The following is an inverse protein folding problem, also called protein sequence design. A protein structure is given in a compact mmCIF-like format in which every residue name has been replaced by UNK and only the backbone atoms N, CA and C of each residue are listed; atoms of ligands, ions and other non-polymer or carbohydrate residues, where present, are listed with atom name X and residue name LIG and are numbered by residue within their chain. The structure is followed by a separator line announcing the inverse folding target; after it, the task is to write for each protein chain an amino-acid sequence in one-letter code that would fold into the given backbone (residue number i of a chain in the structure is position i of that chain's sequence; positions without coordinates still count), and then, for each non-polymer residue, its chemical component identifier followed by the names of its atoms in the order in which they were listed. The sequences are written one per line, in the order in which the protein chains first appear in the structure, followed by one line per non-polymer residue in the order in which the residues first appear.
data_IF_695183566234
#
_entry.id   IF_695183566234
#
_cell.length_a   1.000
_cell.length_b   1.000
_cell.length_c   1.000
_cell.angle_alpha   90.00
_cell.angle_beta   90.00
_cell.angle_gamma   90.00
#
_symmetry.space_group_name_H-M   'P 1'
#
loop_
_entity.id
_entity.type
_entity.pdbx_description
1 polymer ?
#
# COMPACT_ATOMS: atom_id res chain seq x y z
N UNK A 1 -17.61 -17.21 18.01
CA UNK A 1 -16.44 -16.93 17.35
C UNK A 1 -16.19 -15.81 17.25
N UNK A 2 -14.98 -15.12 18.09
CA UNK A 2 -14.78 -13.53 18.35
C UNK A 2 -13.08 -13.98 17.11
N UNK A 3 -13.47 -13.82 16.16
CA UNK A 3 -12.05 -13.15 15.22
C UNK A 3 -11.45 -11.83 16.06
N UNK A 4 -10.34 -11.62 16.86
CA UNK A 4 -10.11 -10.90 17.23
C UNK A 4 -8.99 -10.82 16.10
N UNK A 5 -9.19 -10.02 14.84
CA UNK A 5 -7.83 -9.45 13.87
C UNK A 5 -6.97 -8.20 14.76
N UNK A 6 -6.36 -8.09 16.00
CA UNK A 6 -5.97 -7.60 16.47
C UNK A 6 -4.08 -8.00 16.51
N UNK A 7 -3.21 -7.50 15.21
CA UNK A 7 -1.96 -7.60 15.47
C UNK A 7 -1.74 -6.62 16.72
N UNK A 8 -1.92 -6.22 17.70
CA UNK A 8 -1.97 -5.74 18.86
C UNK A 8 -0.25 -6.31 19.52
N UNK A 9 0.69 -5.99 18.72
CA UNK A 9 1.61 -5.92 19.06
C UNK A 9 2.04 -4.82 20.45
N UNK A 10 2.10 -5.13 21.67
CA UNK A 10 2.09 -4.03 22.91
C UNK A 10 1.11 -2.96 22.44
N UNK A 11 0.04 -2.80 22.33
CA UNK A 11 -0.99 -2.05 22.61
C UNK A 11 -0.63 -0.85 22.00
N UNK A 12 0.30 -0.74 20.95
CA UNK A 12 0.76 0.45 20.42
C UNK A 12 0.09 0.48 18.55
N UNK A 13 -1.02 1.14 18.10
CA UNK A 13 -1.61 1.07 16.78
C UNK A 13 -0.29 1.48 15.79
N UNK A 14 0.56 1.20 14.97
CA UNK A 14 1.11 1.75 14.41
C UNK A 14 0.43 1.66 13.15
N UNK A 15 0.83 3.27 12.96
CA UNK A 15 0.51 3.68 11.20
C UNK A 15 1.44 3.03 10.71
N UNK A 16 1.24 2.01 9.88
CA UNK A 16 1.84 1.38 8.59
C UNK A 16 2.31 2.09 7.45
N UNK A 17 3.59 2.51 7.85
CA UNK A 17 4.31 3.42 6.45
C UNK A 17 4.67 2.46 5.44
N UNK A 18 4.23 3.25 4.63
CA UNK A 18 4.25 2.28 2.75
C UNK A 18 5.65 1.81 2.88
N UNK A 19 6.70 1.95 3.53
CA UNK A 19 7.86 1.38 3.56
C UNK A 19 7.66 -0.23 4.65
N UNK A 20 6.98 -0.22 5.59
CA UNK A 20 6.88 -0.87 6.56
C UNK A 20 5.91 -1.95 5.31
N UNK A 21 4.96 -1.74 4.53
CA UNK A 21 3.73 -2.42 3.87
C UNK A 21 4.70 -3.22 2.70
N UNK A 22 5.53 -2.80 2.22
CA UNK A 22 6.61 -3.10 0.80
C UNK A 22 7.47 -4.11 1.89
N UNK A 23 8.27 -3.88 2.92
CA UNK A 23 8.87 -4.89 3.49
C UNK A 23 8.04 -5.97 4.06
N UNK A 24 7.08 -6.35 4.49
CA UNK A 24 6.16 -7.01 4.94
C UNK A 24 6.14 -7.65 3.55
N UNK A 25 5.39 -7.31 2.42
CA UNK A 25 5.37 -8.05 0.90
C UNK A 25 6.13 -8.56 0.62
N UNK A 26 7.54 -7.98 0.68
CA UNK A 26 8.83 -8.99 -0.12
C UNK A 26 8.94 -9.90 1.24
N UNK A 27 8.79 -9.97 2.54
CA UNK A 27 8.93 -11.19 3.28
C UNK A 27 7.96 -12.08 3.14
N UNK A 28 6.77 -11.68 2.68
CA UNK A 28 6.05 -12.84 2.30
C UNK A 28 6.18 -13.64 0.91
N UNK A 29 6.53 -12.80 0.21
CA UNK A 29 6.82 -13.32 -1.18
C UNK A 29 8.18 -14.18 -0.91
N UNK A 30 9.55 -14.40 0.08
CA UNK A 30 10.18 -14.91 0.02
C UNK A 30 10.05 -16.12 0.95
N UNK A 31 9.07 -16.01 2.31
CA UNK A 31 8.02 -17.02 2.78
C UNK A 31 7.17 -17.88 2.31
N UNK A 32 6.67 -17.66 0.60
CA UNK A 32 5.63 -18.40 0.29
C UNK A 32 6.12 -19.46 -0.15
N UNK A 33 5.38 -21.27 0.48
CA UNK A 33 5.33 -21.99 -0.50
C UNK A 33 4.96 -22.38 -1.88
N UNK A 34 5.52 -21.77 -2.73
CA UNK A 34 5.22 -21.85 -4.64
C UNK A 34 4.24 -22.72 -4.97
N UNK A 35 3.20 -22.95 -5.05
CA UNK A 35 2.25 -24.09 -5.93
C UNK A 35 2.70 -24.30 -7.08
N UNK A 36 2.94 -23.35 -7.75
CA UNK A 36 3.19 -23.10 -8.96
C UNK A 36 3.75 -21.69 -9.27
N UNK A 37 4.81 -21.27 -9.77
CA UNK A 37 5.23 -20.09 -10.96
C UNK A 37 6.05 -20.44 -12.02
N UNK A 38 5.57 -19.76 -12.97
CA UNK A 38 6.55 -20.17 -14.47
C UNK A 38 6.03 -18.65 -14.83
N UNK A 39 7.58 -17.86 -15.34
CA UNK A 39 8.02 -17.17 -16.06
C UNK A 39 7.53 -15.82 -14.97
N UNK A 40 6.09 -15.45 -15.64
CA UNK A 40 5.41 -14.05 -14.87
C UNK A 40 4.63 -14.21 -13.84
N UNK A 41 4.17 -15.01 -13.87
CA UNK A 41 3.12 -15.09 -12.66
C UNK A 41 3.14 -16.64 -12.26
N UNK A 42 2.04 -16.88 -11.03
CA UNK A 42 2.53 -17.85 -10.33
C UNK A 42 1.23 -17.56 -8.74
N UNK A 43 1.07 -18.83 -8.47
CA UNK A 43 0.13 -18.75 -7.16
C UNK A 43 1.13 -19.32 -6.24
N UNK A 44 1.00 -19.29 -4.63
CA UNK A 44 1.48 -20.16 -3.74
C UNK A 44 0.40 -20.17 -2.34
N UNK A 45 1.06 -20.14 -1.40
CA UNK A 45 0.19 -20.55 -0.13
C UNK A 45 0.89 -20.34 0.83
N UNK A 46 0.68 -19.26 2.43
CA UNK A 46 1.42 -18.55 3.26
C UNK A 46 0.60 -18.81 4.63
N UNK A 47 0.72 -18.77 5.59
CA UNK A 47 0.13 -18.71 6.83
C UNK A 47 -1.32 -17.65 6.64
N UNK A 48 -2.42 -18.37 6.61
CA UNK A 48 -3.70 -18.10 6.98
C UNK A 48 -3.89 -16.13 7.32
N UNK A 49 -3.58 -15.77 8.60
CA UNK A 49 -4.10 -15.01 9.18
C UNK A 49 -3.22 -14.09 9.59
N UNK A 50 -2.18 -13.87 9.39
CA UNK A 50 -1.10 -12.78 9.57
C UNK A 50 -0.35 -12.24 7.97
N UNK A 51 -0.75 -11.37 7.98
CA UNK A 51 -1.43 -10.61 7.00
C UNK A 51 -2.72 -11.06 6.51
N UNK A 52 -4.09 -10.98 7.23
CA UNK A 52 -4.96 -11.60 6.19
C UNK A 52 -5.06 -11.05 4.78
N UNK A 53 -4.77 -9.87 4.47
CA UNK A 53 -4.98 -9.33 3.37
C UNK A 53 -3.54 -8.08 3.00
N UNK A 54 -2.68 -8.29 1.85
CA UNK A 54 -1.66 -7.80 2.02
C UNK A 54 -1.29 -7.39 0.63
N UNK A 55 -0.75 -7.02 -0.50
CA UNK A 55 -0.81 -6.46 -1.84
C UNK A 55 0.01 -5.28 -2.24
N UNK A 56 0.90 -5.44 -3.11
CA UNK A 56 1.86 -4.50 -3.67
C UNK A 56 1.40 -4.66 -5.28
N UNK A 57 0.92 -3.32 -6.11
CA UNK A 57 1.34 -3.59 -7.47
C UNK A 57 1.64 -2.44 -8.24
N UNK A 58 2.17 -2.77 -9.36
CA UNK A 58 2.73 -1.70 -10.06
C UNK A 58 2.57 -1.68 -11.19
N UNK A 59 1.58 -0.65 -12.23
CA UNK A 59 1.75 -0.62 -13.63
C UNK A 59 1.91 0.55 -14.12
N UNK A 60 3.25 0.52 -14.65
CA UNK A 60 3.88 1.67 -15.32
C UNK A 60 4.44 2.67 -13.88
N UNK A 61 4.25 3.62 -13.84
CA UNK A 61 4.01 4.66 -12.93
C UNK A 61 2.95 4.90 -12.22
N UNK A 62 2.02 4.43 -12.12
CA UNK A 62 1.03 3.79 -10.99
C UNK A 62 1.39 2.88 -10.38
N UNK A 63 2.53 3.46 -8.82
CA UNK A 63 2.21 1.94 -8.15
C UNK A 63 0.93 2.18 -6.67
N UNK A 64 0.34 0.78 -6.23
CA UNK A 64 -0.38 1.25 -5.19
C UNK A 64 -0.28 -0.13 -4.04
N UNK A 65 -0.33 -0.09 -2.73
CA UNK A 65 -0.36 -0.38 -1.41
C UNK A 65 -1.51 -1.04 -1.22
N UNK A 66 -1.47 -2.01 -0.87
CA UNK A 66 -2.65 -2.27 -0.08
C UNK A 66 -2.85 -3.55 1.79
N UNK A 67 -3.39 -3.16 2.40
CA UNK A 67 -2.82 -3.75 3.70
C UNK A 67 -4.48 -4.20 4.28
N UNK A 68 -4.65 -5.34 5.40
CA UNK A 68 -5.17 -5.15 6.40
C UNK A 68 -5.16 -4.03 7.63
N UNK A 69 -5.87 -2.86 8.06
CA UNK A 69 -5.80 -1.95 8.88
C UNK A 69 -6.64 -1.95 10.11
N UNK A 70 -6.51 -1.62 11.27
CA UNK A 70 -7.74 -1.29 12.43
C UNK A 70 -8.92 -0.58 11.45
N UNK A 71 -10.18 -1.49 11.74
CA UNK A 71 -11.77 -0.76 11.37
C UNK A 71 -11.57 0.36 11.62
N UNK A 72 -11.36 0.97 12.71
CA UNK A 72 -11.69 2.11 13.40
C UNK A 72 -10.38 2.62 14.31
N UNK A 73 -9.75 4.32 13.96
CA UNK A 73 -8.67 4.50 14.50
C UNK A 73 -8.56 6.22 13.78
N UNK A 74 -7.59 6.91 13.68
CA UNK A 74 -7.55 8.42 14.04
C UNK A 74 -8.26 8.64 12.96
N UNK A 75 -8.11 7.83 11.93
CA UNK A 75 -8.60 8.34 10.67
C UNK A 75 -9.89 7.96 9.90
N UNK A 76 -10.71 7.42 11.55
CA UNK A 76 -11.98 6.95 11.30
C UNK A 76 -12.14 5.24 10.75
N UNK A 77 -13.38 5.36 10.35
CA UNK A 77 -13.88 4.48 9.71
C UNK A 77 -13.55 4.10 8.21
N UNK A 78 -13.81 5.56 7.65
CA UNK A 78 -13.72 5.84 6.08
C UNK A 78 -13.07 7.09 5.73
N UNK A 79 -11.63 6.71 5.47
CA UNK A 79 -10.99 7.99 4.65
C UNK A 79 -10.83 7.58 3.16
N UNK A 80 -10.89 8.49 2.49
CA UNK A 80 -10.68 8.75 1.38
C UNK A 80 -9.76 10.18 0.85
N UNK A 81 -8.43 10.07 0.22
CA UNK A 81 -8.27 11.48 -0.47
C UNK A 81 -7.37 10.92 -1.52
N UNK A 82 -7.76 11.69 -2.57
CA UNK A 82 -7.56 11.26 -3.52
C UNK A 82 -7.15 12.62 -4.26
N UNK A 83 -5.49 12.68 -5.48
CA UNK A 83 -5.46 14.04 -5.84
C UNK A 83 -4.90 13.39 -7.67
N UNK A 84 -5.55 13.77 -8.56
CA UNK A 84 -5.31 14.21 -9.47
C UNK A 84 -5.35 15.17 -9.93
N UNK A 85 -4.20 15.57 -10.74
CA UNK A 85 -3.14 16.45 -11.34
C UNK A 85 -3.85 17.76 -10.53
N UNK A 86 -4.63 18.76 -10.50
CA UNK A 86 -4.39 19.73 -9.16
C UNK A 86 -5.84 19.29 -8.56
N UNK A 87 -6.74 18.35 -9.17
CA UNK A 87 -8.12 18.17 -8.63
C UNK A 87 -8.09 16.72 -7.32
N UNK A 88 -8.66 17.62 -5.96
CA UNK A 88 -8.39 16.57 -4.67
C UNK A 88 -9.52 16.58 -4.25
N UNK A 89 -9.90 15.34 -4.13
CA UNK A 89 -11.31 14.62 -3.48
C UNK A 89 -10.74 14.13 -1.90
N UNK A 90 -11.41 14.79 -0.66
CA UNK A 90 -11.17 14.52 0.35
C UNK A 90 -12.75 13.97 0.90
N UNK A 91 -12.75 12.68 1.52
CA UNK A 91 -13.46 12.40 2.80
C UNK A 91 -13.46 11.61 3.30
N UNK A 92 -14.08 11.78 4.60
CA UNK A 92 -13.66 10.70 5.96
C UNK A 92 -14.98 11.00 6.66
N UNK A 93 -15.14 9.97 7.62
CA UNK A 93 -16.52 9.35 8.23
C UNK A 93 -15.77 8.58 9.83
N UNK A 94 -16.11 9.17 11.08
CA UNK A 94 -16.90 10.39 11.10
C UNK A 94 -16.99 11.64 10.15
N UNK A 95 -17.51 12.91 10.49
CA UNK A 95 -17.13 13.92 9.75
C UNK A 95 -16.14 14.72 10.53
N UNK A 96 -15.47 15.69 10.13
CA UNK A 96 -14.18 16.23 10.89
C UNK A 96 -12.81 15.66 11.13
N UNK A 97 -13.38 14.33 10.76
CA UNK A 97 -11.78 13.22 10.43
C UNK A 97 -11.03 13.10 11.57
N UNK A 98 -9.88 12.83 12.01
CA UNK A 98 -8.75 12.54 12.73
C UNK A 98 -8.07 13.83 13.39
N UNK A 99 -7.41 14.22 14.52
CA UNK A 99 -6.91 15.89 14.98
C UNK A 99 -5.67 15.97 13.62
N UNK A 100 -5.42 14.81 12.95
CA UNK A 100 -3.76 15.48 12.13
C UNK A 100 -3.61 15.43 10.47
N UNK A 101 -5.30 15.35 10.06
CA UNK A 101 -5.67 14.79 8.75
C UNK A 101 -6.07 16.31 8.39
N UNK A 102 -6.10 17.93 9.03
CA UNK A 102 -6.15 18.27 7.68
C UNK A 102 -8.02 19.10 7.42
N UNK A 103 -8.85 18.03 7.49
CA UNK A 103 -9.84 17.75 6.93
C UNK A 103 -10.90 18.55 7.68
N UNK A 104 -11.12 19.89 7.22
CA UNK A 104 -12.44 20.73 8.06
C UNK A 104 -13.80 19.74 8.05
N UNK A 105 -14.79 20.23 9.01
CA UNK A 105 -16.06 19.46 9.03
C UNK A 105 -16.80 20.07 7.93
N UNK A 106 -16.53 21.57 7.69
CA UNK A 106 -17.45 22.53 6.68
C UNK A 106 -16.63 23.19 6.14
N UNK A 107 -16.41 23.15 4.58
CA UNK A 107 -15.72 24.21 3.84
C UNK A 107 -16.12 24.85 2.71
N UNK A 108 -16.45 26.29 2.37
CA UNK A 108 -17.02 26.75 0.87
C UNK A 108 -15.95 27.71 0.92
N UNK A 109 -15.91 27.68 -0.54
CA UNK A 109 -14.64 28.55 -0.99
C UNK A 109 -13.75 28.71 -0.19
N UNK A 110 -12.41 27.75 0.21
CA UNK A 110 -11.75 27.73 0.88
C UNK A 110 -11.81 28.57 2.66
N UNK A 111 -13.56 28.87 2.82
CA UNK A 111 -13.63 29.67 4.34
C UNK A 111 -13.98 27.93 5.00
N UNK A 112 -12.99 27.87 6.19
CA UNK A 112 -12.87 26.59 6.74
C UNK A 112 -13.70 26.41 8.03
N UNK A 113 -14.77 25.22 8.40
CA UNK A 113 -14.86 25.61 9.91
C UNK A 113 -15.08 24.02 10.59
N UNK A 114 -14.35 23.91 11.72
CA UNK A 114 -14.47 22.85 12.80
C UNK A 114 -13.46 21.84 12.13
N UNK A 115 -12.68 22.40 12.16
CA UNK A 115 -11.03 21.81 12.81
C UNK A 115 -9.94 22.24 12.84
N UNK A 116 -9.45 21.35 13.97
CA UNK A 116 -8.57 21.78 14.68
C UNK A 116 -6.98 22.35 14.39
N UNK A 117 -6.55 23.79 14.50
CA UNK A 117 -5.03 24.10 13.91
C UNK A 117 -4.03 23.65 14.92
N UNK A 118 -3.84 22.33 15.21
CA UNK A 118 -2.94 21.57 15.98
C UNK A 118 -2.20 21.44 15.33
N UNK A 119 -0.96 22.18 15.92
CA UNK A 119 0.02 22.31 15.76
C UNK A 119 0.88 21.09 15.70
N UNK A 120 0.51 20.33 16.20
CA UNK A 120 1.78 18.88 15.75
C UNK A 120 1.73 18.43 14.59
N UNK A 121 2.59 17.64 14.30
CA UNK A 121 2.98 17.10 13.30
C UNK A 121 2.22 16.09 11.86
N UNK A 122 1.92 17.34 11.04
CA UNK A 122 0.47 17.36 10.68
C UNK A 122 0.84 16.00 9.15
N UNK A 123 0.73 14.79 9.12
CA UNK A 123 0.87 14.02 7.75
C UNK A 123 1.28 14.65 6.85
N UNK A 124 1.75 13.74 5.77
CA UNK A 124 2.00 14.33 4.47
C UNK A 124 0.66 14.60 3.31
N UNK A 125 -0.69 13.45 3.77
CA UNK A 125 -1.67 13.85 3.35
C UNK A 125 -2.91 15.26 4.22
N UNK A 126 -2.24 14.75 5.30
CA UNK A 126 -3.18 16.34 5.98
C UNK A 126 -2.67 17.82 5.58
N UNK A 127 -0.91 17.89 5.28
CA UNK A 127 -0.72 18.71 4.26
C UNK A 127 -1.20 19.36 2.98
N UNK A 128 -1.39 18.26 2.52
CA UNK A 128 -2.01 18.16 0.96
C UNK A 128 -3.39 19.11 1.14
N UNK A 129 -4.61 18.24 2.19
CA UNK A 129 -5.75 18.81 2.33
C UNK A 129 -5.34 20.55 2.83
N UNK A 130 -4.38 20.77 3.83
CA UNK A 130 -4.80 22.06 4.10
C UNK A 130 -4.28 23.11 3.47
N UNK A 131 -3.07 22.72 2.22
CA UNK A 131 -2.83 23.46 1.16
C UNK A 131 -3.75 23.31 -0.28
N UNK A 132 -4.69 22.41 0.05
CA UNK A 132 -5.88 22.56 -1.28
C UNK A 132 -7.09 24.00 -1.05
N UNK A 133 -7.19 24.52 -2.21
CA UNK A 133 -8.16 25.12 -1.88
C UNK A 133 -9.51 24.64 -1.98
N UNK A 134 -10.16 24.55 -1.08
CA UNK A 134 -11.34 23.60 -1.03
C UNK A 134 -12.43 24.42 -1.55
N UNK A 135 -13.53 23.96 -2.62
CA UNK A 135 -14.30 24.62 -3.63
C UNK A 135 -15.67 24.01 -2.44
N UNK A 136 -16.03 22.61 -2.07
CA UNK A 136 -16.70 22.73 -1.01
C UNK A 136 -16.37 21.38 -0.47
N UNK A 137 -16.39 21.44 1.35
CA UNK A 137 -16.68 20.55 1.73
C UNK A 137 -17.52 20.26 2.71
N UNK A 138 -18.45 19.12 2.72
CA UNK A 138 -19.77 19.42 3.94
C UNK A 138 -19.78 17.76 4.53
N UNK A 139 -19.63 17.74 5.67
CA UNK A 139 -19.52 16.60 6.60
C UNK A 139 -18.67 15.55 6.29
N UNK A 140 -18.71 14.50 5.63
CA UNK A 140 -17.78 13.85 4.86
C UNK A 140 -17.70 13.44 3.63
N UNK A 141 -17.34 14.79 2.79
CA UNK A 141 -16.88 14.82 1.17
C UNK A 141 -17.15 16.13 1.13
N UNK A 142 -15.83 16.10 -0.20
CA UNK A 142 -15.45 17.65 -0.28
C UNK A 142 -14.75 17.55 -1.71
N UNK A 143 -14.61 18.52 -2.28
CA UNK A 143 -13.47 18.34 -3.71
C UNK A 143 -12.93 19.96 -3.29
N UNK A 144 -11.66 19.73 -4.05
CA UNK A 144 -10.98 21.19 -3.96
C UNK A 144 -9.66 21.20 -5.11
N UNK A 145 -9.01 22.20 -5.37
CA UNK A 145 -7.64 22.19 -6.30
C UNK A 145 -6.13 22.59 -5.24
N UNK A 146 -5.67 21.83 -5.72
CA UNK A 146 -4.01 21.71 -5.18
C UNK A 146 -2.84 22.29 -6.42
N UNK A 147 -2.28 22.76 -6.18
CA UNK A 147 -1.11 22.86 -7.08
C UNK A 147 -0.80 21.58 -8.00
N UNK A 148 -1.03 22.13 -9.60
CA UNK A 148 -0.65 20.60 -10.08
C UNK A 148 0.67 19.94 -9.89
N UNK A 149 1.99 20.37 -9.31
CA UNK A 149 2.80 20.40 -8.88
C UNK A 149 3.17 18.78 -8.14
N UNK A 150 3.82 18.27 -8.26
CA UNK A 150 4.37 17.07 -7.81
C UNK A 150 3.61 16.73 -6.27
N UNK A 151 2.57 15.44 -5.87
CA UNK A 151 2.62 14.10 -6.79
C UNK A 151 1.54 14.46 -7.84
N UNK A 152 1.55 14.73 -9.18
CA UNK A 152 0.16 14.42 -10.17
C UNK A 152 -0.95 13.87 -9.81
N UNK A 153 -0.70 12.21 -8.92
CA UNK A 153 -1.39 11.67 -8.64
C UNK A 153 -1.08 10.61 -7.23
N UNK A 154 -1.84 11.29 -6.93
CA UNK A 154 -1.67 10.42 -5.20
C UNK A 154 -2.99 10.42 -4.57
N UNK A 155 -2.93 9.30 -3.34
CA UNK A 155 -4.50 8.72 -2.67
C UNK A 155 -4.31 7.90 -1.73
N UNK A 156 -5.15 7.91 -1.07
CA UNK A 156 -5.34 6.74 0.34
C UNK A 156 -6.61 6.23 0.61
N UNK A 157 -7.30 5.37 0.78
CA UNK A 157 -8.43 4.81 0.76
C UNK A 157 -8.34 4.06 1.99
N UNK A 158 -9.45 4.27 3.26
CA UNK A 158 -9.61 3.18 4.07
C UNK A 158 -11.07 3.22 4.19
N UNK A 159 -11.51 1.98 4.17
CA UNK A 159 -12.91 1.48 4.59
C UNK A 159 -12.75 0.06 5.54
N UNK A 160 -13.30 0.73 6.57
CA UNK A 160 -13.43 -0.45 7.18
C UNK A 160 -11.66 -0.59 7.87
N UNK A 161 -11.45 -2.34 7.80
CA UNK A 161 -10.29 -2.91 7.63
C UNK A 161 -9.36 -2.83 6.68
N UNK A 162 -9.61 -2.64 5.72
CA UNK A 162 -8.90 -2.47 4.83
C UNK A 162 -8.61 -0.86 4.48
N UNK A 163 -7.10 -0.65 4.02
CA UNK A 163 -6.52 0.28 3.77
C UNK A 163 -5.72 0.29 2.13
N UNK A 164 -5.43 1.37 1.69
CA UNK A 164 -5.22 1.26 0.35
C UNK A 164 -4.43 2.69 -0.03
N UNK A 165 -2.96 2.59 -0.53
CA UNK A 165 -2.54 3.84 -0.51
C UNK A 165 -1.65 4.13 -2.55
N UNK A 166 -1.84 4.63 -2.90
CA UNK A 166 -2.00 5.21 -4.28
C UNK A 166 -1.14 6.14 -4.25
N UNK A 167 0.09 5.94 -5.53
CA UNK A 167 1.26 7.07 -5.48
C UNK A 167 1.60 7.30 -7.34
N UNK A 168 2.18 7.88 -7.55
CA UNK A 168 3.39 7.80 -8.95
C UNK A 168 4.44 7.41 -8.45
N UNK A 169 5.12 6.41 -9.12
CA UNK A 169 6.16 6.35 -9.39
C UNK A 169 7.18 6.06 -10.28
N UNK A 170 8.60 5.89 -10.61
CA UNK A 170 9.16 5.47 -12.15
C UNK A 170 8.95 4.63 -12.77
N UNK A 171 8.80 4.76 -13.87
CA UNK A 171 7.38 3.95 -14.84
C UNK A 171 8.43 2.49 -14.99
N UNK A 172 9.67 2.24 -15.18
CA UNK A 172 10.44 1.07 -14.94
C UNK A 172 11.60 1.59 -13.92
N UNK A 173 11.69 0.73 -13.09
CA UNK A 173 12.79 1.00 -12.05
C UNK A 173 13.72 -0.86 -12.09
N UNK A 174 15.17 -0.69 -11.70
CA UNK A 174 15.93 -1.82 -11.53
C UNK A 174 15.29 -3.01 -10.41
N UNK A 175 15.08 -1.83 -9.38
CA UNK A 175 14.38 -2.78 -8.44
C UNK A 175 13.36 -3.32 -7.97
N UNK A 176 12.35 -2.91 -8.61
CA UNK A 176 10.32 -3.36 -9.11
C UNK A 176 10.50 -3.78 -10.13
N UNK A 177 10.78 -3.42 -11.40
CA UNK A 177 10.27 -3.77 -12.15
C UNK A 177 9.25 -2.46 -12.86
N UNK A 178 8.56 -3.12 -14.25
CA UNK A 178 7.60 -2.21 -15.03
C UNK A 178 6.63 -2.27 -14.58
N UNK A 179 5.83 -3.51 -14.27
CA UNK A 179 4.41 -4.25 -13.80
C UNK A 179 4.25 -4.71 -12.78
N UNK A 180 3.98 -5.07 -11.63
CA UNK A 180 4.11 -6.34 -11.00
C UNK A 180 2.76 -6.01 -10.72
N UNK A 181 2.17 -7.54 -9.45
CA UNK A 181 0.99 -7.68 -9.09
C UNK A 181 1.43 -8.37 -7.77
N UNK A 182 1.41 -8.20 -6.50
CA UNK A 182 1.82 -9.42 -5.76
C UNK A 182 0.14 -8.98 -4.46
N UNK A 183 0.33 -10.41 -4.39
CA UNK A 183 -1.01 -10.30 -3.35
C UNK A 183 -1.29 -11.46 -2.51
N UNK A 184 -1.90 -11.27 -1.25
CA UNK A 184 -2.32 -12.41 -0.37
C UNK A 184 -3.61 -12.18 0.35
N UNK A 185 -4.32 -12.79 -0.07
CA UNK A 185 -5.70 -12.87 0.62
C UNK A 185 -5.91 -14.44 1.18
N UNK A 186 -6.33 -13.77 2.20
CA UNK A 186 -5.73 -15.22 3.93
C UNK A 186 -4.25 -16.70 3.45
N UNK A 187 -4.54 -17.07 2.94
CA UNK A 187 -3.54 -17.99 2.59
C UNK A 187 -2.81 -17.91 1.43
N UNK A 188 -3.22 -17.33 0.30
CA UNK A 188 -3.39 -17.82 -0.97
C UNK A 188 -2.73 -16.45 -1.34
N UNK A 189 -1.50 -16.54 -2.34
CA UNK A 189 -0.48 -15.88 -2.29
C UNK A 189 -0.64 -15.95 -4.30
N UNK A 190 -0.90 -14.91 -4.77
CA UNK A 190 -1.27 -14.55 -6.22
C UNK A 190 0.41 -13.06 -6.41
N UNK A 191 0.92 -13.46 -7.50
CA UNK A 191 2.28 -12.60 -7.98
C UNK A 191 1.98 -13.01 -9.56
N UNK A 192 2.43 -11.62 -9.91
CA UNK A 192 2.82 -11.30 -11.60
C UNK A 192 4.12 -10.44 -12.03
N UNK A 193 4.78 -10.61 -12.36
CA UNK A 193 5.70 -9.37 -11.83
C UNK A 193 6.24 -9.73 -14.09
N UNK A 194 6.68 -8.64 -14.50
CA UNK A 194 7.12 -8.46 -16.04
C UNK A 194 7.79 -7.49 -15.82
N UNK A 195 8.88 -7.37 -16.18
CA UNK A 195 10.16 -8.94 -17.07
C UNK A 195 9.77 -10.32 -16.28
N UNK A 196 9.66 -11.05 -16.50
CA UNK A 196 10.07 -12.50 -15.96
C UNK A 196 11.01 -12.25 -15.16
N UNK A 197 10.92 -12.86 -13.60
CA UNK A 197 11.83 -13.07 -12.68
C UNK A 197 11.73 -11.41 -11.81
N UNK A 198 11.18 -10.36 -12.20
CA UNK A 198 11.01 -9.73 -11.21
C UNK A 198 12.09 -8.29 -10.93
N UNK A 199 11.93 -7.70 -9.90
CA UNK A 199 12.53 -7.13 -9.54
C UNK A 199 14.07 -8.16 -8.48
N UNK A 200 15.21 -7.11 -8.51
CA UNK A 200 16.28 -7.78 -7.73
C UNK A 200 16.50 -8.21 -6.44
N UNK A 201 15.09 -7.51 -6.21
CA UNK A 201 15.41 -8.65 -4.55
C UNK A 201 13.29 -8.91 -3.86
N UNK A 202 12.16 -8.84 -4.71
CA UNK A 202 11.22 -8.90 -4.64
C UNK A 202 11.10 -10.60 -4.25
N UNK A 203 11.78 -11.40 -3.90
CA UNK A 203 11.64 -12.64 -3.25
C UNK A 203 11.12 -13.48 -4.08
N UNK A 204 10.58 -13.30 -5.48
CA UNK A 204 9.70 -14.07 -6.10
C UNK A 204 10.91 -14.90 -7.59
N UNK A 205 10.59 -16.07 -7.51
CA UNK A 205 11.17 -16.95 -8.33
C UNK A 205 10.75 -16.99 -9.39
N UNK A 206 11.74 -17.09 -10.58
CA UNK A 206 11.33 -17.43 -12.40
C UNK A 206 10.44 -18.57 -12.51
N UNK A 207 10.99 -19.42 -12.22
CA UNK A 207 9.90 -20.98 -11.63
C UNK A 207 10.21 -21.78 -10.49
N UNK A 208 9.20 -21.87 -9.90
CA UNK A 208 8.92 -22.85 -8.82
C UNK A 208 7.69 -24.05 -8.96
N UNK A 209 7.74 -24.63 -8.45
CA UNK A 209 6.73 -25.76 -8.09
C UNK A 209 6.73 -26.74 -6.91
N UNK A 210 5.89 -27.08 -6.03
CA UNK A 210 5.70 -27.59 -5.01
C UNK A 210 5.88 -27.14 -3.82
N UNK A 211 6.30 -26.31 -3.53
CA UNK A 211 7.36 -25.19 -2.59
C UNK A 211 9.11 -25.53 -2.81
N UNK A 212 8.88 -25.92 -4.07
CA UNK A 212 10.76 -25.76 -4.48
C UNK A 212 10.87 -24.69 -5.29
N UNK A 213 12.09 -24.08 -4.77
CA UNK A 213 12.13 -22.73 -6.15
C UNK A 213 13.55 -23.53 -6.60
N UNK A 214 12.99 -23.70 -8.72
CA UNK A 214 14.19 -24.69 -9.76
C UNK A 214 14.69 -22.96 -10.38
N UNK A 215 14.30 -21.99 -10.02
CA UNK A 215 15.25 -20.99 -10.79
C UNK A 215 14.80 -19.71 -9.98
N UNK A 216 16.06 -18.60 -9.34
CA UNK A 216 15.21 -17.48 -8.89
C UNK A 216 15.37 -16.55 -9.57
N UNK A 217 16.36 -16.83 -10.93
CA UNK A 217 15.99 -15.29 -11.47
C UNK A 217 17.57 -14.58 -11.30
N UNK A 218 18.23 -14.74 -10.45
CA UNK A 218 19.26 -14.17 -9.95
C UNK A 218 20.14 -14.36 -11.02
N UNK A 219 20.65 -13.41 -11.90
CA UNK A 219 22.12 -14.08 -12.68
C UNK A 219 23.06 -14.28 -11.77
N UNK A 220 23.06 -15.40 -11.01
CA UNK A 220 24.19 -16.16 -10.39
C UNK A 220 25.50 -15.32 -10.64
N UNK A 221 26.56 -14.60 -10.17
CA UNK A 221 28.07 -15.20 -9.79
C UNK A 221 27.61 -16.51 -9.27
N UNK A 222 28.01 -17.41 -10.38
CA UNK A 222 28.07 -18.73 -10.17
C UNK A 222 29.14 -18.94 -8.89
N UNK A 223 28.68 -19.22 -7.92
CA UNK A 223 29.37 -19.50 -6.53
C UNK A 223 30.14 -20.88 -6.74
N UNK A 224 31.15 -21.20 -6.86
CA UNK A 224 31.63 -22.47 -7.02
C UNK A 224 31.39 -23.57 -6.27
N UNK A 225 30.47 -23.50 -5.78
CA UNK A 225 29.51 -24.96 -4.85
C UNK A 225 30.01 -26.21 -5.87
N UNK A 226 30.61 -26.67 -6.63
CA UNK A 226 31.24 -27.73 -7.46
C UNK A 226 32.12 -28.92 -6.29
N UNK A 227 31.79 -28.85 -5.23
CA UNK A 227 33.05 -29.67 -3.79
C UNK A 227 32.25 -30.18 -2.88
N UNK A 228 30.70 -30.89 -2.79
CA UNK A 228 29.88 -31.50 -1.67
C UNK A 228 29.66 -32.83 -2.33
N UNK A 229 29.57 -33.25 -3.33
CA UNK A 229 28.84 -34.53 -3.88
C UNK A 229 29.82 -36.10 -4.61
N UNK A 230 30.89 -35.50 -3.51
CA UNK A 230 31.63 -36.99 -3.44
C UNK A 230 31.23 -37.75 -2.24
#
# INVERSE_FOLDING_TARGET
MKMAFNTVVNGVVIEQNEDQIKNQAKELMSNTCWLSYCLCCGTGCSNCCDPCMLGTFKFLCCEGLFATAPCYGDEGCFHTLSKCCCLVNVGTFPPGGGANDGVPCFACCNIRCGGEDGQESISKYGQLVRDTFLCSHCLCCGCGCSSPADPLFLGTLKCCCFKTHFSTSPACDEATGCCYTQSKCCCCITALTLPPGGGKNDGIPVLACCGVTIWSGEAGDVDSDEEARS
#
